data_IF_703565738372
#
_entry.id   IF_703565738372
#
_cell.length_a   1.000
_cell.length_b   1.000
_cell.length_c   1.000
_cell.angle_alpha   90.00
_cell.angle_beta   90.00
_cell.angle_gamma   90.00
#
_symmetry.space_group_name_H-M   'P 1'
#
loop_
_entity.id
_entity.type
_entity.pdbx_description
1 polymer ?
#
# COMPACT_ATOMS: atom_id res chain seq x y z
N UNK A 1 2.01 -11.72 26.07
CA UNK A 1 2.19 -10.27 26.20
C UNK A 1 1.45 -10.24 24.72
N UNK A 2 0.53 -8.87 24.59
CA UNK A 2 0.02 -8.86 23.83
C UNK A 2 1.12 -7.80 22.93
N UNK A 3 1.17 -8.21 21.80
CA UNK A 3 2.10 -7.87 21.11
C UNK A 3 1.98 -6.05 19.88
N UNK A 4 2.43 -5.20 19.81
CA UNK A 4 2.11 -3.88 18.97
C UNK A 4 2.46 -4.02 18.03
N UNK A 5 1.82 -3.88 16.79
CA UNK A 5 2.33 -3.87 15.09
C UNK A 5 1.59 -2.92 14.51
N UNK A 6 2.27 -1.75 14.26
CA UNK A 6 2.19 -1.24 13.00
C UNK A 6 1.90 -1.59 11.80
N UNK A 7 1.07 -1.34 10.69
CA UNK A 7 0.99 -1.43 9.64
C UNK A 7 0.32 -0.51 8.55
N UNK A 8 1.49 0.06 7.49
CA UNK A 8 1.12 0.89 6.88
C UNK A 8 -0.28 0.39 5.77
N UNK A 9 -1.30 1.30 5.67
CA UNK A 9 -2.06 1.15 4.61
C UNK A 9 -1.62 2.13 3.42
N UNK A 10 -0.92 2.72 3.55
CA UNK A 10 -0.29 3.44 1.95
C UNK A 10 -0.37 5.28 1.80
N UNK A 11 -0.93 5.27 0.54
CA UNK A 11 -0.69 6.17 -0.17
C UNK A 11 0.72 6.76 -0.62
N UNK A 12 1.99 6.28 -0.28
CA UNK A 12 2.97 5.91 -0.42
C UNK A 12 4.08 5.80 0.58
N UNK A 13 5.24 5.74 0.57
CA UNK A 13 6.09 5.08 1.75
C UNK A 13 6.00 6.37 2.77
N UNK A 14 5.67 6.91 3.10
CA UNK A 14 5.73 8.32 4.26
C UNK A 14 4.60 7.43 5.36
N UNK A 15 3.98 6.96 5.47
CA UNK A 15 3.39 6.06 6.33
C UNK A 15 4.21 5.11 7.06
N UNK A 16 4.47 4.55 6.09
CA UNK A 16 6.15 3.21 6.91
C UNK A 16 7.08 3.74 7.61
N UNK A 17 7.41 5.20 6.98
CA UNK A 17 8.76 6.04 7.47
C UNK A 17 8.45 6.17 8.84
N UNK A 18 7.05 7.12 8.70
CA UNK A 18 6.74 7.84 9.72
C UNK A 18 6.71 6.56 11.19
N UNK A 19 5.68 5.35 11.17
CA UNK A 19 5.81 4.73 11.83
C UNK A 19 6.80 3.88 12.79
N UNK A 20 8.22 4.29 11.32
CA UNK A 20 9.48 3.68 12.04
C UNK A 20 10.12 4.74 13.08
N UNK A 21 10.21 6.35 12.85
CA UNK A 21 10.47 6.96 13.01
C UNK A 21 9.93 6.90 14.81
N UNK A 22 8.34 6.69 14.78
CA UNK A 22 7.52 7.13 16.11
C UNK A 22 7.71 5.95 16.47
N UNK A 23 8.40 4.93 16.36
CA UNK A 23 8.16 3.53 17.58
C UNK A 23 7.09 3.08 17.56
N UNK A 24 5.96 3.23 16.43
CA UNK A 24 4.73 2.87 16.48
C UNK A 24 5.02 1.22 15.36
N UNK A 25 5.47 1.28 14.71
CA UNK A 25 6.37 0.21 13.99
C UNK A 25 7.89 -0.34 14.01
N UNK A 26 8.38 -1.85 14.30
CA UNK A 26 9.70 -2.30 14.48
C UNK A 26 10.30 -2.19 12.92
N UNK A 27 11.19 -2.12 12.68
CA UNK A 27 11.85 -2.36 11.82
C UNK A 27 12.46 -3.88 11.33
N UNK A 28 12.59 -3.93 10.05
CA UNK A 28 12.99 -5.42 9.53
C UNK A 28 13.70 -6.41 10.66
N UNK A 29 15.11 -5.90 10.36
CA UNK A 29 16.49 -6.15 11.39
C UNK A 29 15.78 -6.44 12.62
N UNK A 30 14.71 -6.21 13.10
CA UNK A 30 14.00 -6.32 14.64
C UNK A 30 12.56 -6.80 14.80
N UNK A 31 12.50 -7.79 12.82
CA UNK A 31 11.64 -8.64 13.37
C UNK A 31 9.98 -8.18 12.49
N UNK A 32 10.27 -7.37 12.01
CA UNK A 32 9.18 -7.03 11.05
C UNK A 32 9.49 -7.05 10.04
N UNK A 33 7.72 -8.28 9.40
CA UNK A 33 7.89 -8.52 7.88
C UNK A 33 6.93 -7.56 7.17
N UNK A 34 7.67 -7.24 5.69
CA UNK A 34 7.22 -6.21 4.99
C UNK A 34 5.32 -6.66 4.74
N UNK A 35 4.11 -5.53 4.46
CA UNK A 35 2.92 -5.76 4.12
C UNK A 35 2.61 -5.32 3.44
N UNK A 36 1.78 -5.82 2.14
CA UNK A 36 1.54 -5.01 0.69
C UNK A 36 1.53 -3.59 0.30
N UNK A 37 0.91 -3.11 1.28
CA UNK A 37 0.86 -1.27 1.26
C UNK A 37 2.21 -0.08 1.64
N UNK A 38 2.77 -1.36 1.91
CA UNK A 38 4.23 -0.95 3.13
C UNK A 38 4.96 0.50 2.05
N UNK A 39 4.90 0.42 0.69
CA UNK A 39 5.79 1.07 -0.23
C UNK A 39 5.30 1.33 -1.66
N UNK A 40 3.89 0.30 -1.64
CA UNK A 40 3.22 1.06 -3.11
C UNK A 40 2.54 2.30 -2.86
N UNK A 41 2.37 3.34 -3.67
CA UNK A 41 1.02 4.28 -3.78
C UNK A 41 -0.15 3.83 -3.93
N UNK A 42 -0.84 3.83 -2.98
CA UNK A 42 -2.40 3.24 -2.81
C UNK A 42 -3.26 4.34 -2.71
N UNK A 43 -4.40 4.38 -2.69
CA UNK A 43 -5.67 4.95 -2.20
C UNK A 43 -6.86 4.41 -1.36
N UNK A 44 -7.94 5.06 -0.59
CA UNK A 44 -8.34 4.26 0.34
C UNK A 44 -9.62 3.47 -0.32
N UNK A 45 -10.34 3.87 -0.94
CA UNK A 45 -11.30 2.91 -2.23
C UNK A 45 -10.45 1.67 -2.33
N UNK A 46 -9.38 1.89 -3.26
CA UNK A 46 -8.76 0.89 -3.79
C UNK A 46 -8.12 -0.51 -2.60
N UNK A 47 -8.13 0.10 -1.20
CA UNK A 47 -7.26 -0.32 0.14
C UNK A 47 -8.56 -1.17 0.25
N UNK A 48 -9.78 -0.75 0.25
CA UNK A 48 -11.17 -1.48 0.92
C UNK A 48 -11.63 -2.29 0.02
N UNK A 49 -11.59 -2.08 -0.91
CA UNK A 49 -11.72 -3.48 -2.26
C UNK A 49 -10.95 -4.32 -2.40
N UNK A 50 -9.43 -3.98 -2.47
CA UNK A 50 -8.27 -5.29 -2.21
C UNK A 50 -8.75 -5.85 -0.87
N UNK A 51 -8.75 -5.56 0.42
CA UNK A 51 -9.13 -6.11 1.55
C UNK A 51 -9.92 -7.18 1.60
N UNK A 52 -11.07 -6.35 1.00
CA UNK A 52 -12.83 -7.19 0.55
C UNK A 52 -12.74 -8.33 -0.55
N UNK A 53 -12.21 -8.32 -1.19
CA UNK A 53 -11.60 -9.46 -2.27
C UNK A 53 -10.75 -10.12 -1.76
N UNK A 54 -9.92 -10.12 -1.01
CA UNK A 54 -9.00 -11.35 -0.07
C UNK A 54 -7.70 -10.84 -0.64
N UNK A 55 -7.35 -9.62 -1.35
CA UNK A 55 -5.97 -9.24 -2.76
C UNK A 55 -6.42 -10.08 -3.99
N UNK A 56 -7.81 -10.86 -4.30
CA UNK A 56 -7.67 -12.03 -5.67
C UNK A 56 -6.44 -10.93 -6.68
N UNK A 57 -7.16 -10.12 -6.85
CA UNK A 57 -6.65 -9.32 -8.15
C UNK A 57 -5.25 -8.00 -8.06
N UNK A 58 -5.04 -8.21 -6.72
CA UNK A 58 -3.53 -7.51 -6.71
C UNK A 58 -2.51 -7.77 -7.76
N UNK A 59 -2.21 -9.12 -7.58
CA UNK A 59 -0.92 -9.62 -8.79
C UNK A 59 -1.48 -10.22 -10.18
N UNK A 60 -3.09 -9.91 -10.42
CA UNK A 60 -3.37 -10.53 -11.50
C UNK A 60 -3.22 -10.20 -12.96
N UNK A 61 -2.46 -10.35 -13.90
CA UNK A 61 -2.13 -9.66 -14.69
C UNK A 61 -2.92 -9.24 -15.89
N UNK A 62 -4.62 -9.63 -15.72
CA UNK A 62 -5.45 -8.76 -16.26
C UNK A 62 -5.77 -7.55 -15.54
N UNK A 63 -5.15 -7.11 -14.64
CA UNK A 63 -5.36 -6.20 -14.09
C UNK A 63 -4.18 -4.84 -14.09
N UNK A 64 -2.90 -5.23 -14.48
CA UNK A 64 -1.75 -5.36 -14.62
C UNK A 64 -1.30 -4.54 -15.97
N UNK A 65 -1.03 -3.19 -15.38
CA UNK A 65 -0.90 -2.15 -17.13
C UNK A 65 0.80 -2.21 -17.13
N UNK A 66 1.57 -1.57 -17.97
CA UNK A 66 2.96 -0.90 -18.53
C UNK A 66 2.43 0.72 -18.61
N UNK A 67 2.89 1.66 -17.92
CA UNK A 67 2.81 3.07 -18.00
C UNK A 67 4.05 3.86 -17.92
N UNK A 68 4.13 3.84 -19.24
CA UNK A 68 5.73 4.95 -19.50
C UNK A 68 5.75 6.33 -19.11
N UNK A 69 6.10 6.71 -17.91
CA UNK A 69 5.99 7.87 -17.02
C UNK A 69 7.02 8.67 -17.81
N UNK A 70 8.62 8.15 -18.20
CA UNK A 70 9.49 9.04 -18.70
C UNK A 70 10.09 7.89 -20.05
N UNK A 71 11.45 8.27 -20.74
CA UNK A 71 12.40 7.83 -21.31
C UNK A 71 12.70 6.81 -20.28
N UNK A 72 13.01 6.83 -19.45
CA UNK A 72 13.45 5.78 -18.30
C UNK A 72 12.62 5.27 -17.43
N UNK A 73 11.30 5.72 -17.10
CA UNK A 73 10.68 5.07 -15.84
C UNK A 73 9.62 4.57 -16.63
N UNK A 74 8.91 3.20 -16.35
CA UNK A 74 7.68 2.82 -16.67
C UNK A 74 6.94 1.95 -15.20
N UNK A 75 6.21 2.15 -15.22
CA UNK A 75 5.32 2.14 -13.82
C UNK A 75 4.20 0.53 -13.91
N UNK A 76 4.21 -0.13 -13.08
CA UNK A 76 3.36 -1.14 -12.52
C UNK A 76 2.18 -0.15 -11.97
N UNK A 77 0.98 -0.73 -12.80
CA UNK A 77 -0.08 -0.09 -12.31
C UNK A 77 -1.14 -0.82 -12.08
N UNK A 78 -1.94 -1.03 -10.86
CA UNK A 78 -3.37 -2.23 -11.11
C UNK A 78 -4.66 -1.13 -11.17
N UNK A 79 -5.61 -1.71 -12.57
CA UNK A 79 -6.27 -0.71 -12.99
C UNK A 79 -7.33 -1.47 -12.37
N UNK A 80 -7.35 -2.41 -11.10
CA UNK A 80 -8.52 -2.88 -10.49
C UNK A 80 -8.92 -2.21 -9.23
N UNK A 81 -7.87 -1.83 -8.60
CA UNK A 81 -7.52 -0.82 -6.87
C UNK A 81 -6.93 0.24 -7.66
N UNK A 82 -6.55 0.86 -8.81
CA UNK A 82 -5.64 2.11 -8.93
C UNK A 82 -4.84 2.64 -8.43
N UNK A 83 -3.87 1.44 -7.62
CA UNK A 83 -2.79 1.14 -7.45
C UNK A 83 -1.39 1.39 -8.31
N UNK A 84 -0.31 1.62 -7.90
CA UNK A 84 1.41 2.33 -8.55
C UNK A 84 1.96 1.43 -8.09
N UNK A 85 2.75 0.46 -8.17
CA UNK A 85 4.10 -0.03 -7.61
C UNK A 85 5.20 0.30 -8.08
N UNK A 86 5.39 2.36 -7.79
CA UNK A 86 6.34 2.39 -8.08
C UNK A 86 8.21 1.66 -7.90
N UNK A 87 8.15 0.96 -6.24
CA UNK A 87 9.27 0.79 -6.04
C UNK A 87 9.40 -0.59 -6.73
N UNK A 88 8.52 -1.20 -7.01
CA UNK A 88 8.62 -2.83 -8.14
C UNK A 88 8.47 -2.44 -9.41
N UNK A 89 8.40 -0.98 -10.22
CA UNK A 89 8.51 -0.34 -11.14
C UNK A 89 9.69 -0.50 -12.10
N UNK A 90 9.95 -0.88 -13.04
CA UNK A 90 11.12 -0.23 -13.86
C UNK A 90 11.79 1.22 -14.32
N UNK A 91 13.23 0.84 -13.40
CA UNK A 91 13.95 2.58 -13.64
C UNK A 91 13.25 3.65 -12.56
N UNK A 92 12.27 3.05 -11.42
CA UNK A 92 12.23 4.16 -10.50
C UNK A 92 13.38 4.18 -9.19
N UNK A 93 14.12 5.71 -9.57
CA UNK A 93 14.90 5.49 -8.91
C UNK A 93 16.60 4.90 -8.25
N UNK A 94 16.74 4.21 -9.74
CA UNK A 94 17.22 2.81 -9.88
C UNK A 94 17.57 2.14 -8.72
N UNK A 95 15.96 1.49 -8.57
CA UNK A 95 16.19 0.60 -7.07
C UNK A 95 16.79 -0.89 -7.82
N UNK A 96 16.70 -1.19 -9.11
CA UNK A 96 17.27 -2.60 -9.45
C UNK A 96 18.45 -2.43 -9.42
N UNK A 97 19.77 -1.35 -9.08
CA UNK A 97 20.89 -1.06 -9.11
C UNK A 97 21.38 -1.33 -7.27
N UNK A 98 20.95 -0.73 -6.64
CA UNK A 98 20.12 -0.41 -4.92
C UNK A 98 20.18 -1.81 -4.54
N UNK A 99 19.06 -2.64 -4.76
CA UNK A 99 18.78 -3.34 -4.21
C UNK A 99 19.78 -5.15 -5.04
N UNK A 100 20.69 -4.93 -5.79
CA UNK A 100 20.64 -5.47 -6.84
C UNK A 100 19.87 -6.85 -7.05
N UNK A 101 18.51 -6.59 -7.91
CA UNK A 101 18.25 -7.46 -8.57
C UNK A 101 18.54 -8.43 -9.50
N UNK A 102 18.48 -9.27 -9.73
CA UNK A 102 18.56 -10.39 -10.14
C UNK A 102 18.80 -10.31 -11.88
N UNK A 103 17.86 -9.35 -12.46
CA UNK A 103 17.16 -9.52 -13.82
C UNK A 103 17.54 -7.86 -14.16
N UNK A 104 17.53 -7.18 -13.44
CA UNK A 104 18.11 -5.80 -13.46
C UNK A 104 17.21 -5.05 -13.32
N UNK A 105 16.43 -4.08 -14.09
CA UNK A 105 15.74 -2.88 -14.52
C UNK A 105 14.21 -3.70 -14.44
N UNK A 106 13.83 -4.69 -15.29
CA UNK A 106 13.18 -5.75 -15.69
C UNK A 106 12.92 -6.80 -14.57
N UNK A 107 13.64 -6.62 -13.85
CA UNK A 107 13.07 -8.02 -12.47
C UNK A 107 11.49 -8.24 -12.16
N UNK A 108 11.06 -7.61 -11.95
CA UNK A 108 9.09 -7.22 -11.68
C UNK A 108 8.13 -7.65 -13.23
N UNK A 109 9.03 -7.72 -13.81
CA UNK A 109 8.26 -7.17 -15.00
C UNK A 109 8.42 -8.85 -16.59
N UNK A 110 9.36 -9.41 -16.34
CA UNK A 110 9.97 -10.77 -16.85
C UNK A 110 9.00 -11.66 -16.29
N UNK A 111 9.02 -12.88 -17.22
CA UNK A 111 7.94 -14.03 -17.03
C UNK A 111 6.60 -14.08 -16.23
N UNK A 112 5.96 -13.11 -17.13
CA UNK A 112 4.49 -13.00 -16.21
C UNK A 112 4.50 -12.67 -15.01
N UNK A 113 5.20 -11.35 -14.84
CA UNK A 113 5.18 -11.00 -13.42
C UNK A 113 5.98 -11.92 -12.07
N UNK A 114 6.44 -12.53 -12.88
CA UNK A 114 6.55 -13.65 -11.30
C UNK A 114 7.64 -13.55 -10.58
N UNK A 115 8.15 -12.46 -10.09
CA UNK A 115 8.81 -12.18 -8.97
C UNK A 115 8.19 -11.08 -8.32
N UNK A 116 7.24 -10.13 -9.07
CA UNK A 116 6.20 -9.52 -8.62
C UNK A 116 5.37 -9.93 -7.35
N UNK A 117 4.40 -10.91 -8.13
CA UNK A 117 3.55 -11.72 -7.92
C UNK A 117 4.29 -12.86 -6.51
N UNK A 118 5.75 -13.26 -6.48
CA UNK A 118 5.90 -13.93 -5.45
C UNK A 118 6.22 -13.13 -4.75
N UNK A 119 6.98 -11.52 -4.39
CA UNK A 119 7.33 -10.89 -3.74
C UNK A 119 5.72 -10.62 -2.89
N UNK A 120 4.70 -10.04 -3.13
CA UNK A 120 3.39 -9.51 -2.78
C UNK A 120 2.47 -10.38 -2.20
N UNK A 121 2.34 -11.78 -2.87
CA UNK A 121 2.19 -12.84 -2.11
C UNK A 121 2.80 -13.22 -0.61
N UNK A 122 4.39 -13.05 -0.62
CA UNK A 122 4.72 -13.30 0.77
C UNK A 122 4.24 -11.63 1.47
N UNK A 123 4.46 -10.51 0.91
CA UNK A 123 3.77 -9.56 1.89
C UNK A 123 2.23 -9.32 1.87
N UNK A 124 1.46 -10.30 1.22
CA UNK A 124 0.08 -10.33 1.47
C UNK A 124 -0.28 -11.65 2.42
N UNK A 125 0.69 -12.57 2.70
CA UNK A 125 0.64 -13.14 4.08
C UNK A 125 0.96 -12.72 5.00
N UNK A 126 2.29 -12.25 5.48
CA UNK A 126 2.34 -11.64 6.17
C UNK A 126 1.56 -10.57 6.80
N UNK A 127 0.98 -9.77 5.77
CA UNK A 127 -0.48 -9.26 6.75
C UNK A 127 -1.19 -9.76 7.21
N UNK A 128 -1.89 -10.55 6.71
CA UNK A 128 -2.93 -11.99 6.98
C UNK A 128 -2.49 -12.50 8.20
N UNK A 129 -1.27 -12.59 8.61
CA UNK A 129 -1.12 -13.87 9.68
C UNK A 129 -0.65 -12.28 10.67
N UNK A 130 -0.46 -11.21 10.78
CA UNK A 130 -0.49 -10.25 11.69
C UNK A 130 -2.02 -9.79 11.87
N UNK A 131 -2.64 -9.81 11.29
CA UNK A 131 -4.21 -9.62 11.64
C UNK A 131 -5.32 -10.74 12.42
N UNK A 132 -4.73 -12.63 12.17
CA UNK A 132 -5.11 -13.00 13.05
C UNK A 132 -4.51 -13.38 13.96
N UNK A 133 -3.20 -13.05 14.26
CA UNK A 133 -2.46 -13.42 15.76
C UNK A 133 -3.84 -12.52 16.45
N UNK A 134 -4.34 -12.98 17.97
CA UNK A 134 -4.93 -12.88 18.38
C UNK A 134 -3.97 -12.15 19.66
N UNK A 135 -2.80 -12.15 19.88
CA UNK A 135 -2.17 -11.49 20.66
C UNK A 135 -1.70 -10.34 19.98
N UNK A 136 -1.87 -10.01 18.72
CA UNK A 136 -1.53 -8.47 18.10
C UNK A 136 -2.48 -7.32 18.58
N UNK A 137 -2.09 -5.96 18.65
CA UNK A 137 -3.03 -5.42 18.90
C UNK A 137 -1.91 -4.50 17.39
N UNK A 138 -2.99 -4.02 16.46
CA UNK A 138 -2.68 -3.67 15.42
C UNK A 138 -3.30 -2.06 15.52
N UNK A 139 -1.70 -1.31 14.83
CA UNK A 139 -2.46 -0.17 14.48
C UNK A 139 -2.07 0.15 13.23
N UNK A 140 -3.33 0.41 12.64
CA UNK A 140 -3.13 0.82 11.23
C UNK A 140 -2.60 2.11 11.16
N UNK A 141 -1.77 2.40 10.09
CA UNK A 141 -1.16 4.08 9.45
C UNK A 141 -1.25 4.37 8.49
N UNK A 142 -2.30 5.65 8.27
CA UNK A 142 -2.40 5.90 6.71
C UNK A 142 -2.27 7.47 6.68
N UNK A 143 -1.29 7.74 5.84
CA UNK A 143 -1.42 9.02 4.83
C UNK A 143 -2.43 9.26 4.09
N UNK A 144 -3.26 10.33 4.22
CA UNK A 144 -4.13 11.08 3.62
C UNK A 144 -4.20 12.40 3.67
N UNK A 145 -5.45 13.10 3.62
CA UNK A 145 -5.96 14.77 3.72
C UNK A 145 -7.05 14.75 4.84
N UNK A 146 -6.83 15.09 5.99
CA UNK A 146 -8.50 15.66 6.31
C UNK A 146 -9.04 14.94 6.90
N UNK A 147 -8.89 13.19 6.33
CA UNK A 147 -9.95 11.96 6.88
C UNK A 147 -9.88 12.35 8.51
N UNK A 148 -11.07 11.62 9.22
CA UNK A 148 -11.02 11.55 10.93
C UNK A 148 -11.60 9.73 10.42
N UNK A 149 -11.98 9.74 11.54
CA UNK A 149 -12.54 8.28 11.69
C UNK A 149 -13.42 7.62 11.72
N UNK A 150 -14.69 8.72 10.93
CA UNK A 150 -15.65 8.35 10.94
C UNK A 150 -15.93 8.14 9.59
N UNK A 151 -14.65 8.72 8.72
CA UNK A 151 -14.21 8.41 7.25
C UNK A 151 -13.95 7.06 6.70
N UNK A 152 -13.74 6.18 8.01
CA UNK A 152 -13.29 4.82 7.58
C UNK A 152 -13.67 3.96 8.05
N UNK A 153 -15.34 4.05 8.26
CA UNK A 153 -16.61 3.81 8.11
C UNK A 153 -16.13 1.83 6.74
N UNK A 154 -15.98 2.37 5.96
CA UNK A 154 -16.36 1.07 5.21
C UNK A 154 -14.73 0.35 5.45
N UNK A 155 -13.88 1.07 5.97
CA UNK A 155 -12.74 -0.27 6.06
C UNK A 155 -12.82 -0.83 7.69
N UNK A 156 -13.61 -0.31 7.89
CA UNK A 156 -13.89 -0.69 9.28
C UNK A 156 -14.69 -2.03 9.49
N UNK A 157 -15.77 -1.88 8.56
CA UNK A 157 -17.09 -2.78 8.05
C UNK A 157 -16.09 -4.00 7.58
N UNK A 158 -14.92 -3.39 6.56
CA UNK A 158 -14.40 -4.90 5.87
C UNK A 158 -13.35 -5.48 7.01
N UNK A 159 -12.74 -4.97 7.79
CA UNK A 159 -11.92 -5.83 9.02
C UNK A 159 -12.59 -6.67 9.62
N UNK A 160 -14.11 -6.09 10.37
CA UNK A 160 -14.84 -6.58 11.28
C UNK A 160 -15.16 -7.99 10.46
N UNK A 161 -15.64 -7.99 9.46
CA UNK A 161 -16.27 -8.94 8.70
C UNK A 161 -15.13 -10.29 8.28
N UNK A 162 -14.12 -9.79 8.13
CA UNK A 162 -12.79 -10.18 7.78
C UNK A 162 -11.70 -10.86 8.91
N UNK A 163 -11.65 -10.65 9.89
CA UNK A 163 -11.04 -10.67 10.77
C UNK A 163 -11.93 -9.96 12.20
N UNK A 164 -12.72 -10.80 12.30
CA UNK A 164 -13.80 -10.57 13.60
C UNK A 164 -13.10 -10.08 14.59
N UNK A 165 -11.96 -10.98 15.11
CA UNK A 165 -11.08 -10.75 16.66
C UNK A 165 -9.82 -9.52 16.44
N UNK A 166 -9.88 -9.32 15.78
CA UNK A 166 -8.70 -8.15 15.03
C UNK A 166 -9.13 -6.68 16.13
N UNK A 167 -7.84 -6.76 17.28
CA UNK A 167 -7.68 -5.47 17.75
C UNK A 167 -6.71 -4.46 17.13
N UNK A 168 -7.49 -3.27 16.76
CA UNK A 168 -6.79 -2.17 16.34
C UNK A 168 -7.33 -0.72 16.51
N UNK A 169 -6.64 -0.06 15.84
CA UNK A 169 -6.79 1.42 15.95
C UNK A 169 -6.06 1.81 15.01
N UNK A 170 -6.67 3.47 14.42
CA UNK A 170 -5.91 3.90 13.23
C UNK A 170 -5.34 5.03 13.91
N UNK A 171 -3.83 6.01 13.11
CA UNK A 171 -3.60 6.74 12.81
C UNK A 171 -3.27 7.41 11.52
N UNK A 172 -3.99 8.49 11.54
CA UNK A 172 -4.52 9.55 10.21
C UNK A 172 -3.37 10.41 10.20
N UNK A 173 -3.12 11.01 9.27
CA UNK A 173 -1.98 11.75 8.63
C UNK A 173 -2.09 12.49 7.74
N UNK A 174 -1.74 13.65 7.92
CA UNK A 174 -1.58 14.24 6.49
C UNK A 174 -0.55 14.14 5.93
N UNK A 175 -0.58 14.20 4.01
CA UNK A 175 0.60 14.31 3.44
C UNK A 175 1.81 15.35 3.66
N UNK A 176 2.91 14.68 4.80
CA UNK A 176 3.61 15.90 4.71
C UNK A 176 4.02 17.27 3.65
N UNK A 177 3.93 16.04 2.53
CA UNK A 177 3.92 17.54 1.02
C UNK A 177 3.02 18.50 0.90
N UNK A 178 1.95 18.26 1.68
CA UNK A 178 0.87 19.14 1.31
C UNK A 178 -0.41 18.58 0.53
N UNK A 179 -1.90 19.48 0.68
CA UNK A 179 -3.05 19.05 0.05
C UNK A 179 -2.63 18.60 -1.94
N UNK A 180 -2.38 19.16 -2.04
CA UNK A 180 -2.25 19.41 -3.72
C UNK A 180 -1.02 18.03 -4.47
N UNK A 181 -0.33 18.04 -3.42
CA UNK A 181 0.71 17.32 -3.68
C UNK A 181 -0.09 15.66 -3.60
N UNK A 182 -1.07 15.22 -2.48
CA UNK A 182 -1.69 14.47 -2.58
C UNK A 182 -3.11 14.47 -3.24
N UNK A 183 -3.14 15.63 -4.23
CA UNK A 183 -4.54 15.70 -4.95
C UNK A 183 -3.75 15.17 -6.35
N UNK A 184 -2.43 15.32 -6.52
CA UNK A 184 -1.47 15.26 -7.55
C UNK A 184 -1.07 13.39 -7.69
N UNK A 185 -1.57 13.13 -6.75
CA UNK A 185 -1.46 11.38 -6.39
C UNK A 185 -2.17 10.82 -6.52
N UNK A 186 -3.43 11.34 -6.14
CA UNK A 186 -4.60 10.56 -6.69
C UNK A 186 -5.14 10.86 -8.31
N UNK A 187 -4.85 11.75 -9.00
CA UNK A 187 -5.27 12.14 -10.41
C UNK A 187 -4.29 10.97 -10.84
N UNK A 188 -2.37 10.51 -10.61
CA UNK A 188 -1.58 9.84 -11.18
C UNK A 188 -2.07 8.74 -10.99
N UNK A 189 -3.03 8.01 -9.88
CA UNK A 189 -4.13 7.04 -9.60
C UNK A 189 -5.08 6.78 -10.36
N UNK A 190 -5.43 8.19 -11.50
CA UNK A 190 -6.49 8.18 -12.56
C UNK A 190 -7.91 8.61 -11.58
N UNK A 191 -7.80 8.85 -10.73
CA UNK A 191 -9.69 9.56 -9.70
C UNK A 191 -9.79 11.36 -10.73
N UNK A 192 -10.75 11.04 -10.70
CA UNK A 192 -11.38 12.84 -11.47
C UNK A 192 -12.36 13.06 -10.40
N UNK A 193 -12.62 14.22 -11.01
CA UNK A 193 -13.32 15.26 -10.14
C UNK A 193 -15.12 14.22 -9.53
N UNK A 194 -15.56 13.62 -10.45
CA UNK A 194 -16.52 12.77 -9.81
C UNK A 194 -16.37 11.54 -9.02
N UNK A 195 -15.35 11.22 -8.77
CA UNK A 195 -14.44 10.46 -7.70
C UNK A 195 -14.72 10.96 -6.50
N UNK A 196 -15.33 10.61 -5.41
CA UNK A 196 -15.84 11.07 -3.99
C UNK A 196 -14.22 10.89 -3.27
N UNK A 197 -13.41 10.38 -3.38
CA UNK A 197 -12.39 10.54 -2.58
C UNK A 197 -11.60 11.92 -3.40
N UNK A 198 -11.82 12.62 -4.49
CA UNK A 198 -10.82 13.69 -4.86
C UNK A 198 -11.93 14.55 -4.85
N UNK A 199 -13.38 14.73 -5.18
CA UNK A 199 -14.20 15.39 -4.83
C UNK A 199 -14.35 16.24 -3.28
N UNK A 200 -13.90 15.41 -2.14
CA UNK A 200 -14.14 15.74 -1.25
C UNK A 200 -12.91 17.22 -0.66
N UNK A 201 -11.86 17.32 -1.87
CA UNK A 201 -10.79 18.03 -1.85
C UNK A 201 -10.88 19.42 -2.68
N UNK A 202 -11.77 18.78 -3.39
CA UNK A 202 -11.52 20.29 -4.30
C UNK A 202 -12.64 21.59 -3.67
#
# INVERSE_FOLDING_TARGET
>A
MTEKVGISLGINCTSTMWAVHNNVRKRKEDGYTTCPFDIMVSNYVGICECIKDDFKYLCDENYLELNTVSDTETIIYNNKYNFIFNHESPGHANLYITEGWEHGINHFVINNYENFKKRYSKRVNNFKNYLSDENNTITFIMTTWEKTDNDLKELKEILHIKYPNLKYNFILLNDPNGKDYFIAHLRAMRFTEDDEELKRLL
#
